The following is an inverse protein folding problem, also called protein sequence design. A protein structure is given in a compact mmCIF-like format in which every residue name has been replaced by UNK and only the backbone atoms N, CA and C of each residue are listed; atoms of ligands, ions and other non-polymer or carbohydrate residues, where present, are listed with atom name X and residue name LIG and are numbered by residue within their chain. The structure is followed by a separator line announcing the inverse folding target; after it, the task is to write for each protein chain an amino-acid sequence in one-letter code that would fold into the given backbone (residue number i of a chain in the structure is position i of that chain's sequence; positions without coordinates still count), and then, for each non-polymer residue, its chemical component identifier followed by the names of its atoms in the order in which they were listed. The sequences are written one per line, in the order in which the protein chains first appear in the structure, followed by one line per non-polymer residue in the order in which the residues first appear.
data_IF_346695145509
#
_entry.id   IF_346695145509
#
_cell.length_a   1.000
_cell.length_b   1.000
_cell.length_c   1.000
_cell.angle_alpha   90.00
_cell.angle_beta   90.00
_cell.angle_gamma   90.00
#
_symmetry.space_group_name_H-M   'P 1'
#
loop_
_entity.id
_entity.type
_entity.pdbx_description
1 polymer ?
#
# COMPACT_ATOMS: atom_id res chain seq x y z
N UNK A 1 -16.71 42.25 10.85
CA UNK A 1 -17.07 42.18 12.29
C UNK A 1 -15.84 42.15 13.42
N UNK A 2 -15.46 42.78 14.17
CA UNK A 2 -14.18 42.54 15.02
C UNK A 2 -13.46 41.25 15.38
N UNK A 3 -12.16 41.62 14.82
CA UNK A 3 -12.19 39.89 14.19
C UNK A 3 -11.61 38.83 15.98
N UNK A 4 -11.90 39.39 17.16
CA UNK A 4 -12.25 39.15 18.21
C UNK A 4 -13.17 38.20 18.73
N UNK A 5 -14.29 39.17 18.10
CA UNK A 5 -16.12 38.67 18.50
C UNK A 5 -15.95 37.25 17.37
N UNK A 6 -15.42 37.58 16.29
CA UNK A 6 -15.17 35.75 15.60
C UNK A 6 -14.81 34.48 16.17
N UNK A 7 -13.56 35.23 16.67
CA UNK A 7 -12.96 34.14 17.37
C UNK A 7 -13.83 33.83 18.52
N UNK A 8 -14.02 34.26 19.55
CA UNK A 8 -14.92 34.00 20.56
C UNK A 8 -16.27 32.98 19.73
N UNK A 9 -16.87 33.29 19.23
CA UNK A 9 -18.18 32.53 18.69
C UNK A 9 -17.79 31.55 17.95
N UNK A 10 -16.46 31.27 17.60
CA UNK A 10 -16.05 30.20 16.32
C UNK A 10 -15.34 29.38 17.68
N UNK A 11 -14.49 29.55 18.77
CA UNK A 11 -14.05 29.06 19.61
C UNK A 11 -14.47 27.88 20.17
N UNK A 12 -15.79 27.86 20.41
CA UNK A 12 -15.67 26.42 21.09
C UNK A 12 -16.65 25.34 20.09
N UNK A 13 -16.62 25.75 18.62
CA UNK A 13 -17.19 24.60 17.74
C UNK A 13 -15.79 23.86 16.90
N UNK A 14 -14.55 24.88 17.15
CA UNK A 14 -13.43 24.58 16.67
C UNK A 14 -13.05 23.56 18.06
N UNK A 15 -12.85 23.66 19.33
CA UNK A 15 -12.27 22.78 20.00
C UNK A 15 -13.20 21.57 19.98
N UNK A 16 -14.99 21.94 19.83
CA UNK A 16 -15.59 20.48 19.78
C UNK A 16 -15.03 19.77 18.84
N UNK A 17 -14.87 20.38 17.37
CA UNK A 17 -14.18 19.52 15.88
C UNK A 17 -12.64 19.09 16.14
N UNK A 18 -11.90 19.61 16.88
CA UNK A 18 -10.68 18.91 17.30
C UNK A 18 -11.06 17.49 18.44
N UNK A 19 -11.80 17.39 19.81
CA UNK A 19 -12.53 16.56 20.57
C UNK A 19 -12.87 15.18 19.64
N UNK A 20 -14.00 15.38 18.71
CA UNK A 20 -14.34 14.72 18.26
C UNK A 20 -13.09 14.24 16.71
N UNK A 21 -12.31 14.71 16.28
CA UNK A 21 -10.85 13.99 15.74
C UNK A 21 -10.28 13.59 16.57
N UNK A 22 -9.57 13.93 17.30
CA UNK A 22 -9.00 12.69 18.72
C UNK A 22 -9.39 11.64 18.97
N UNK A 23 -11.20 11.30 18.99
CA UNK A 23 -11.60 9.99 19.22
C UNK A 23 -11.28 9.65 17.80
N UNK A 24 -11.83 9.83 17.18
CA UNK A 24 -11.11 9.62 15.54
C UNK A 24 -9.68 8.82 15.31
N UNK A 25 -8.72 9.45 15.92
CA UNK A 25 -7.62 8.82 15.52
C UNK A 25 -7.37 7.57 16.01
N UNK A 26 -7.56 7.73 17.18
CA UNK A 26 -7.95 6.09 17.97
C UNK A 26 -9.19 5.28 17.66
N UNK A 27 -9.97 5.42 16.91
CA UNK A 27 -11.24 4.79 16.40
C UNK A 27 -11.45 5.00 14.80
N UNK A 28 -12.54 4.40 14.38
CA UNK A 28 -13.21 4.66 13.19
C UNK A 28 -14.21 5.06 13.05
N UNK A 29 -14.76 6.20 12.11
CA UNK A 29 -16.29 6.55 11.69
C UNK A 29 -17.03 5.46 12.20
N UNK A 30 -17.01 4.32 12.20
CA UNK A 30 -18.11 3.27 12.67
C UNK A 30 -18.18 2.82 13.45
N UNK A 31 -17.34 3.75 14.86
CA UNK A 31 -17.41 3.56 15.88
C UNK A 31 -18.20 4.45 17.11
N UNK A 32 -18.23 5.51 15.84
CA UNK A 32 -19.34 6.83 16.52
C UNK A 32 -20.75 6.60 16.55
N UNK A 33 -21.12 7.18 17.46
CA UNK A 33 -23.19 7.34 17.62
C UNK A 33 -23.36 7.83 16.39
N UNK A 34 -24.41 7.59 15.79
CA UNK A 34 -25.26 8.42 14.72
C UNK A 34 -25.03 9.47 14.73
N UNK A 35 -25.57 9.97 15.87
CA UNK A 35 -25.45 11.77 16.39
C UNK A 35 -24.32 12.49 16.70
N UNK A 36 -22.77 11.83 16.67
CA UNK A 36 -21.76 12.38 16.33
C UNK A 36 -21.30 12.46 15.19
N UNK A 37 -21.56 11.67 14.18
CA UNK A 37 -21.42 11.51 12.87
C UNK A 37 -22.37 12.60 12.06
N UNK A 38 -23.39 12.85 12.58
CA UNK A 38 -24.38 14.11 12.20
C UNK A 38 -23.66 15.35 12.85
N UNK A 39 -23.08 15.68 14.43
CA UNK A 39 -22.46 16.36 14.78
C UNK A 39 -21.28 16.79 14.40
N UNK A 40 -20.46 15.74 13.63
CA UNK A 40 -19.04 16.22 13.14
C UNK A 40 -19.26 16.82 11.64
N UNK A 41 -20.31 16.06 11.27
CA UNK A 41 -20.41 17.01 9.67
C UNK A 41 -20.86 18.16 10.18
N UNK A 42 -22.05 18.66 10.86
CA UNK A 42 -22.32 19.87 11.04
C UNK A 42 -21.23 20.88 11.15
N UNK A 43 -20.69 20.44 11.89
CA UNK A 43 -19.16 21.19 12.65
C UNK A 43 -18.08 21.48 11.66
N UNK A 44 -17.84 20.67 10.83
CA UNK A 44 -16.75 20.46 9.89
C UNK A 44 -17.85 21.27 9.03
N UNK A 45 -18.76 21.62 8.07
CA UNK A 45 -18.60 22.34 7.67
C UNK A 45 -18.95 24.54 8.10
N UNK A 46 -19.47 24.48 9.19
CA UNK A 46 -19.46 25.41 9.87
C UNK A 46 -17.71 26.00 10.16
N UNK A 47 -17.03 25.03 10.43
CA UNK A 47 -15.13 25.53 10.15
C UNK A 47 -15.19 25.80 8.39
N UNK A 48 -15.25 24.91 7.64
CA UNK A 48 -14.71 25.83 6.59
C UNK A 48 -15.46 26.96 6.14
N UNK A 49 -16.75 27.24 6.46
CA UNK A 49 -16.91 28.67 6.23
C UNK A 49 -16.31 29.38 7.12
N UNK A 50 -15.91 29.32 8.34
CA UNK A 50 -15.44 29.98 9.20
C UNK A 50 -13.68 30.01 8.72
N UNK A 51 -13.15 29.59 8.36
CA UNK A 51 -11.92 29.58 7.38
C UNK A 51 -12.11 30.41 6.08
N UNK A 52 -13.36 30.13 5.24
CA UNK A 52 -13.61 31.36 4.28
C UNK A 52 -13.56 32.46 4.90
N UNK A 53 -14.09 32.92 5.75
CA UNK A 53 -14.42 34.49 6.64
C UNK A 53 -13.13 34.27 6.72
N UNK A 54 -12.00 33.77 7.65
CA UNK A 54 -10.86 34.51 7.90
C UNK A 54 -10.10 34.75 7.01
N UNK A 55 -10.15 34.02 6.47
CA UNK A 55 -9.62 34.49 4.93
C UNK A 55 -9.43 35.64 4.06
N UNK A 56 -10.85 35.94 4.26
CA UNK A 56 -11.62 37.36 3.53
C UNK A 56 -11.30 38.40 4.28
N UNK A 57 -11.31 38.33 5.73
CA UNK A 57 -11.21 39.32 6.48
C UNK A 57 -10.22 39.48 7.75
N UNK A 58 -9.62 38.41 8.53
CA UNK A 58 -9.19 38.47 9.48
C UNK A 58 -7.64 38.68 9.21
N UNK A 59 -6.78 38.45 8.12
CA UNK A 59 -5.15 38.12 7.38
C UNK A 59 -4.66 37.49 8.47
N UNK A 60 -4.69 37.24 9.71
CA UNK A 60 -4.27 36.27 10.38
C UNK A 60 -3.60 35.22 10.00
N UNK A 61 -2.10 34.68 9.91
CA UNK A 61 -1.81 33.31 9.38
C UNK A 61 -1.90 32.11 9.79
N UNK A 62 -1.93 32.31 11.58
CA UNK A 62 -1.91 31.53 12.62
C UNK A 62 -3.38 30.83 12.75
N UNK A 63 -4.31 31.86 12.86
CA UNK A 63 -5.76 31.16 12.66
C UNK A 63 -6.16 30.66 11.57
N UNK A 64 -5.81 31.28 10.29
CA UNK A 64 -5.52 30.47 8.92
C UNK A 64 -5.20 29.25 8.89
N UNK A 65 -4.15 28.70 9.14
CA UNK A 65 -3.30 27.76 9.53
C UNK A 65 -4.38 26.43 10.36
N UNK A 66 -4.84 26.89 11.61
CA UNK A 66 -5.41 26.36 12.38
C UNK A 66 -6.63 25.94 12.20
N UNK A 67 -7.41 26.58 11.22
CA UNK A 67 -8.76 26.25 10.84
C UNK A 67 -8.06 25.48 9.87
N UNK A 68 -7.68 25.80 8.81
CA UNK A 68 -7.36 24.87 7.57
C UNK A 68 -6.86 23.30 7.64
N UNK A 69 -6.37 23.43 8.92
CA UNK A 69 -5.93 21.84 9.47
C UNK A 69 -6.36 21.40 10.06
N UNK A 70 -7.78 21.55 10.60
CA UNK A 70 -8.88 21.27 11.05
C UNK A 70 -9.80 21.04 10.12
N UNK A 71 -10.10 21.69 9.16
CA UNK A 71 -10.90 21.25 8.19
C UNK A 71 -10.34 19.95 7.51
N UNK A 72 -8.80 20.25 7.29
CA UNK A 72 -8.23 18.83 6.01
C UNK A 72 -8.27 17.60 6.90
N UNK A 73 -7.94 17.83 8.38
CA UNK A 73 -8.02 16.59 8.98
C UNK A 73 -9.59 15.85 8.94
N UNK A 74 -10.23 16.77 9.13
CA UNK A 74 -12.05 16.34 8.64
C UNK A 74 -12.54 15.83 7.93
N UNK A 75 -12.17 16.55 6.92
CA UNK A 75 -12.14 16.26 5.25
C UNK A 75 -11.30 14.39 5.01
N UNK A 76 -10.36 14.28 5.65
CA UNK A 76 -9.56 12.99 5.48
C UNK A 76 -10.20 12.05 6.31
N UNK A 77 -11.14 12.68 7.56
CA UNK A 77 -11.91 11.18 8.50
C UNK A 77 -13.21 10.97 7.35
N UNK A 78 -14.42 12.30 7.47
CA UNK A 78 -15.53 11.72 6.94
C UNK A 78 -15.39 11.44 5.07
N UNK A 79 -14.47 11.87 4.32
CA UNK A 79 -14.77 10.93 2.67
C UNK A 79 -13.83 9.96 2.43
N UNK A 80 -12.38 9.98 3.79
CA UNK A 80 -11.98 8.74 3.72
C UNK A 80 -11.95 7.81 4.90
N UNK A 81 -13.38 7.66 5.39
CA UNK A 81 -13.49 6.79 6.37
C UNK A 81 -13.29 5.73 5.89
N UNK A 82 -13.26 5.22 4.90
CA UNK A 82 -13.35 3.79 4.58
C UNK A 82 -11.83 3.50 4.09
N UNK A 83 -10.57 3.64 4.33
CA UNK A 83 -9.65 3.13 4.72
C UNK A 83 -9.35 1.24 4.38
N UNK A 84 -10.89 0.97 3.55
CA UNK A 84 -10.89 -0.43 2.73
C UNK A 84 -9.66 -0.66 2.56
N UNK A 85 -8.81 0.21 1.66
CA UNK A 85 -7.90 -0.43 0.97
C UNK A 85 -7.02 -1.37 1.75
N UNK A 86 -6.28 -0.93 2.69
CA UNK A 86 -5.66 -2.17 3.95
C UNK A 86 -6.52 -3.79 3.59
N UNK A 87 -7.68 -3.45 4.32
CA UNK A 87 -8.47 -4.67 4.52
C UNK A 87 -8.87 -5.05 3.30
N UNK A 88 -9.03 -4.68 2.34
CA UNK A 88 -9.69 -5.32 1.13
C UNK A 88 -8.09 -5.58 0.45
N UNK A 89 -7.02 -5.13 0.41
CA UNK A 89 -5.71 -5.88 0.07
C UNK A 89 -5.47 -7.22 0.75
N UNK A 90 -5.66 -6.88 1.82
CA UNK A 90 -5.66 -8.51 3.18
C UNK A 90 -6.48 -9.72 2.59
N UNK A 91 -8.05 -9.24 2.40
CA UNK A 91 -9.38 -9.92 1.87
C UNK A 91 -8.92 -10.46 0.50
N UNK A 92 -8.39 -9.39 -0.55
CA UNK A 92 -7.87 -10.19 -1.79
C UNK A 92 -6.80 -11.39 -1.73
N UNK A 93 -5.34 -10.76 -0.72
CA UNK A 93 -4.51 -11.71 -0.72
C UNK A 93 -5.16 -13.24 0.19
N UNK A 94 -5.81 -12.80 1.02
CA UNK A 94 -6.40 -14.36 1.69
C UNK A 94 -7.60 -15.23 1.37
N UNK A 95 -8.48 -14.47 0.47
CA UNK A 95 -9.66 -15.09 -0.01
C UNK A 95 -10.03 -14.96 -1.20
N UNK A 96 -10.05 -13.80 -2.03
CA UNK A 96 -10.17 -13.66 -3.36
C UNK A 96 -9.07 -14.26 -4.22
N UNK A 97 -7.98 -14.00 -4.07
CA UNK A 97 -6.72 -14.56 -4.79
C UNK A 97 -6.72 -16.44 -4.78
N UNK A 98 -6.67 -16.80 -3.33
CA UNK A 98 -6.64 -18.26 -3.11
C UNK A 98 -7.88 -18.66 -4.15
N UNK A 99 -9.07 -18.27 -3.96
CA UNK A 99 -10.48 -19.01 -4.39
C UNK A 99 -10.35 -19.05 -6.21
N UNK A 100 -9.72 -17.66 -6.79
CA UNK A 100 -9.78 -17.31 -8.24
C UNK A 100 -8.45 -18.23 -8.32
N UNK A 101 -7.52 -18.95 -7.76
CA UNK A 101 -6.07 -19.92 -8.07
C UNK A 101 -6.55 -21.09 -8.00
N UNK A 102 -7.58 -21.46 -7.48
CA UNK A 102 -8.33 -22.80 -7.08
C UNK A 102 -9.35 -23.02 -8.09
N UNK A 103 -9.65 -22.23 -8.48
CA UNK A 103 -10.77 -22.58 -9.82
C UNK A 103 -10.01 -22.65 -11.20
N UNK A 104 -8.75 -21.84 -10.96
CA UNK A 104 -7.98 -21.91 -12.76
C UNK A 104 -7.10 -22.80 -12.64
N UNK A 105 -6.32 -23.87 -11.14
CA UNK A 105 -4.96 -24.21 -11.13
C UNK A 105 -5.07 -25.25 -12.08
N UNK A 106 -6.15 -25.74 -12.85
CA UNK A 106 -6.00 -26.82 -14.02
C UNK A 106 -4.74 -26.19 -15.44
N UNK A 107 -5.21 -24.62 -15.38
CA UNK A 107 -4.45 -24.35 -16.77
C UNK A 107 -3.10 -23.75 -16.11
N UNK A 108 -2.61 -23.50 -15.12
CA UNK A 108 -1.53 -23.20 -14.53
C UNK A 108 -0.60 -24.54 -13.69
N UNK A 109 -1.26 -25.45 -13.99
CA UNK A 109 -0.61 -26.91 -14.01
C UNK A 109 -0.55 -27.33 -15.28
N UNK A 110 -1.54 -27.03 -16.00
CA UNK A 110 -0.97 -27.33 -17.51
C UNK A 110 0.48 -26.61 -18.21
N UNK A 111 0.51 -25.89 -17.60
CA UNK A 111 1.80 -24.55 -18.21
C UNK A 111 2.64 -25.27 -17.38
N UNK A 112 2.72 -25.08 -16.28
CA UNK A 112 3.85 -26.13 -15.19
C UNK A 112 4.34 -27.35 -15.78
N UNK A 113 3.53 -28.12 -15.90
CA UNK A 113 3.95 -29.63 -16.27
C UNK A 113 4.39 -29.59 -17.92
N UNK A 114 4.14 -28.99 -18.93
CA UNK A 114 4.92 -28.67 -20.29
C UNK A 114 6.11 -27.86 -19.88
N UNK A 115 6.07 -26.63 -19.64
CA UNK A 115 7.82 -26.33 -19.36
C UNK A 115 8.57 -27.20 -18.44
N UNK A 116 8.03 -27.55 -17.17
CA UNK A 116 8.68 -29.18 -16.33
C UNK A 116 9.42 -30.13 -17.67
N UNK A 117 8.01 -30.73 -18.50
CA UNK A 117 8.96 -31.64 -19.52
C UNK A 117 10.00 -31.28 -19.99
N UNK A 118 9.81 -29.97 -20.42
CA UNK A 118 11.06 -29.12 -21.51
C UNK A 118 12.00 -29.18 -20.68
N UNK A 119 11.86 -28.89 -19.50
CA UNK A 119 13.19 -28.90 -18.75
C UNK A 119 13.61 -29.99 -18.44
N UNK A 120 12.94 -31.35 -17.91
CA UNK A 120 13.51 -32.81 -17.62
C UNK A 120 13.78 -33.19 -19.04
N UNK A 121 13.32 -33.03 -19.81
CA UNK A 121 14.30 -33.07 -21.66
C UNK A 121 15.41 -32.80 -21.73
N UNK A 122 15.62 -31.31 -21.43
CA UNK A 122 16.86 -30.60 -21.36
C UNK A 122 17.73 -30.94 -20.25
N UNK A 123 17.79 -31.69 -19.54
CA UNK A 123 18.33 -31.48 -18.01
C UNK A 123 18.86 -33.39 -18.61
N UNK A 124 18.15 -33.86 -18.71
CA UNK A 124 18.15 -35.69 -19.20
C UNK A 124 18.98 -36.07 -20.28
N UNK A 125 18.92 -34.86 -21.57
CA UNK A 125 19.65 -34.96 -22.70
C UNK A 125 20.85 -34.28 -22.38
N UNK A 126 21.07 -32.94 -21.86
CA UNK A 126 22.54 -32.71 -21.27
C UNK A 126 23.10 -33.33 -20.88
N UNK A 127 22.50 -33.94 -19.24
CA UNK A 127 23.30 -35.34 -18.93
C UNK A 127 24.16 -36.58 -19.35
N UNK A 128 23.30 -36.73 -20.67
CA UNK A 128 23.74 -38.13 -21.10
C UNK A 128 24.59 -37.93 -22.44
N UNK A 129 24.28 -36.93 -23.17
CA UNK A 129 25.06 -36.59 -24.71
C UNK A 129 25.42 -34.99 -24.45
N UNK A 130 27.22 -35.16 -24.51
CA UNK A 130 27.85 -33.41 -24.34
C UNK A 130 27.32 -32.70 -25.53
N UNK A 131 26.96 -33.69 -26.90
CA UNK A 131 26.52 -32.50 -27.93
C UNK A 131 25.02 -32.02 -28.10
N UNK A 132 24.02 -33.12 -26.99
CA UNK A 132 23.26 -31.77 -26.86
C UNK A 132 22.90 -31.08 -26.00
N UNK A 133 23.91 -31.03 -25.19
CA UNK A 133 24.00 -29.37 -24.45
C UNK A 133 24.67 -28.62 -25.22
N UNK A 134 24.88 -28.70 -26.24
CA UNK A 134 24.87 -27.69 -27.68
C UNK A 134 23.67 -27.49 -28.60
N UNK A 135 22.97 -28.31 -28.96
CA UNK A 135 21.95 -27.55 -29.27
C UNK A 135 20.50 -27.14 -28.27
N UNK A 136 20.89 -27.52 -27.09
CA UNK A 136 19.96 -27.04 -25.81
C UNK A 136 20.73 -25.63 -25.28
N UNK A 137 21.35 -24.87 -26.29
CA UNK A 137 21.94 -23.39 -25.55
C UNK A 137 22.85 -23.72 -24.32
N UNK A 138 23.23 -24.58 -23.99
CA UNK A 138 24.46 -24.41 -22.34
C UNK A 138 25.49 -23.62 -22.90
N UNK A 139 25.58 -22.33 -22.18
CA UNK A 139 27.27 -21.64 -22.31
C UNK A 139 28.23 -22.00 -22.98
N UNK A 140 28.95 -22.29 -23.76
CA UNK A 140 30.08 -23.03 -23.58
C UNK A 140 31.41 -22.79 -22.53
N UNK A 141 31.14 -21.53 -21.82
CA UNK A 141 32.36 -21.55 -20.65
C UNK A 141 31.21 -22.49 -19.58
N UNK A 142 30.21 -22.99 -19.52
CA UNK A 142 29.65 -23.82 -18.88
C UNK A 142 30.35 -25.72 -18.59
N UNK A 143 30.31 -25.51 -20.02
CA UNK A 143 30.98 -26.86 -20.43
C UNK A 143 32.26 -26.86 -20.21
N UNK A 144 33.03 -26.05 -20.62
CA UNK A 144 34.66 -26.04 -20.39
C UNK A 144 34.68 -26.34 -18.67
N UNK A 145 33.72 -25.46 -17.84
CA UNK A 145 33.70 -25.98 -16.49
C UNK A 145 33.31 -27.59 -15.64
N UNK A 146 32.74 -27.92 -16.94
CA UNK A 146 32.40 -29.60 -16.66
C UNK A 146 33.25 -30.49 -16.63
N UNK A 147 33.41 -30.24 -17.82
CA UNK A 147 35.09 -30.89 -18.57
C UNK A 147 36.66 -31.10 -17.91
N UNK A 148 36.78 -29.74 -17.97
CA UNK A 148 37.87 -29.43 -17.18
C UNK A 148 37.87 -29.74 -15.63
N UNK A 149 36.27 -30.21 -14.91
CA UNK A 149 36.65 -31.00 -13.49
C UNK A 149 37.07 -29.71 -13.02
N UNK A 150 36.77 -28.02 -13.26
CA UNK A 150 37.35 -27.25 -12.39
C UNK A 150 36.34 -27.23 -11.71
N UNK A 151 36.66 -26.93 -10.12
CA UNK A 151 35.75 -26.65 -9.53
C UNK A 151 35.69 -25.22 -8.87
N UNK A 152 34.46 -24.53 -9.30
CA UNK A 152 34.19 -22.97 -9.04
C UNK A 152 34.94 -22.55 -7.74
N UNK A 153 35.09 -23.52 -6.74
CA UNK A 153 34.93 -23.17 -5.09
C UNK A 153 36.56 -23.29 -4.93
N UNK A 154 37.61 -23.89 -5.95
CA UNK A 154 38.93 -23.43 -5.71
C UNK A 154 39.13 -22.13 -6.00
N UNK A 155 38.65 -21.66 -6.60
CA UNK A 155 39.07 -20.21 -7.39
C UNK A 155 38.39 -19.43 -5.78
N UNK A 156 37.67 -19.48 -5.20
CA UNK A 156 36.96 -18.73 -4.21
C UNK A 156 38.11 -19.02 -2.70
N UNK A 157 38.77 -20.22 -2.69
CA UNK A 157 39.58 -20.10 -1.67
C UNK A 157 41.15 -19.72 -1.61
N UNK A 158 41.45 -19.71 -2.78
CA UNK A 158 42.90 -18.93 -3.29
C UNK A 158 41.76 -17.51 -3.29
N UNK A 159 41.29 -16.85 -3.81
CA UNK A 159 40.83 -15.72 -3.61
C UNK A 159 40.67 -14.75 -2.07
N UNK A 160 40.64 -15.70 -0.94
CA UNK A 160 40.35 -15.00 -0.18
C UNK A 160 41.73 -15.73 0.92
N UNK A 161 43.03 -16.30 0.58
CA UNK A 161 44.27 -15.86 1.10
C UNK A 161 44.99 -14.93 0.43
#
# INVERSE_FOLDING_TARGET
MSTNRFIREGKSAWQRLEELLALLDRSSLRKLHREEVRELGRIYRRTASDLAIARAETRDPRLINYLNSLVIRAHGRIYRADAQGKQRIRKFFTQDFPATFRRTWRYTALAFAVFWIFWLIGFIGSWRDPDFSEFAGVPPAFRYVINAQVHWWEYLNEANQ
#
